data_IF_585244329340
#
_entry.id   IF_585244329340
#
_cell.length_a   1.000
_cell.length_b   1.000
_cell.length_c   1.000
_cell.angle_alpha   90.00
_cell.angle_beta   90.00
_cell.angle_gamma   90.00
#
_symmetry.space_group_name_H-M   'P 1'
#
loop_
_entity.id
_entity.type
_entity.pdbx_description
1 polymer ?
#
# COMPACT_ATOMS: atom_id res chain seq x y z
N UNK A 1 46.55 11.59 22.50
CA UNK A 1 46.79 10.72 21.34
C UNK A 1 46.49 9.40 21.65
N UNK A 2 45.86 8.71 21.63
CA UNK A 2 45.52 7.22 21.63
C UNK A 2 45.54 6.54 20.17
N UNK A 3 46.52 5.65 19.84
CA UNK A 3 46.87 4.82 18.31
C UNK A 3 45.02 4.00 18.25
N UNK A 4 45.13 3.68 16.99
CA UNK A 4 44.07 2.90 16.27
C UNK A 4 44.36 1.52 16.37
N UNK A 5 43.61 0.48 16.87
CA UNK A 5 43.73 -0.90 16.70
C UNK A 5 42.57 -1.63 15.49
N UNK A 6 42.95 -1.81 14.60
CA UNK A 6 42.06 -1.72 13.50
C UNK A 6 41.80 -3.33 13.54
N UNK A 7 41.07 -3.97 13.63
CA UNK A 7 40.43 -4.99 13.74
C UNK A 7 39.81 -5.77 12.96
N UNK A 8 40.50 -6.64 11.96
CA UNK A 8 40.12 -7.25 10.41
C UNK A 8 39.18 -8.37 11.06
N UNK A 9 37.90 -8.08 10.29
CA UNK A 9 36.83 -8.92 10.29
C UNK A 9 36.35 -9.61 9.60
N UNK A 10 37.46 -11.23 9.23
CA UNK A 10 37.46 -12.49 8.66
C UNK A 10 35.81 -13.01 8.02
N UNK A 11 35.57 -12.32 6.96
CA UNK A 11 34.21 -13.01 6.36
C UNK A 11 34.38 -14.45 5.84
N UNK A 12 33.30 -15.39 6.88
CA UNK A 12 32.94 -16.72 6.69
C UNK A 12 31.85 -17.19 5.89
N UNK A 13 32.35 -17.00 4.02
CA UNK A 13 31.14 -17.66 3.72
C UNK A 13 30.40 -19.42 3.94
N UNK A 14 29.29 -18.78 4.58
CA UNK A 14 28.17 -19.93 4.80
C UNK A 14 26.62 -20.05 4.00
N UNK A 15 27.07 -21.24 3.12
CA UNK A 15 25.85 -21.37 2.20
C UNK A 15 24.92 -21.46 2.52
N UNK A 16 24.06 -20.95 2.42
CA UNK A 16 22.30 -20.63 2.79
C UNK A 16 21.49 -21.43 1.75
N UNK A 17 21.52 -22.79 1.46
CA UNK A 17 20.73 -23.56 0.39
C UNK A 17 19.33 -23.29 1.03
N UNK A 18 18.53 -22.17 0.36
CA UNK A 18 17.28 -21.78 0.41
C UNK A 18 16.65 -22.85 -0.07
N UNK A 19 15.30 -23.68 0.67
CA UNK A 19 14.20 -24.27 0.99
C UNK A 19 13.34 -23.87 1.45
N UNK A 20 12.90 -22.34 1.24
CA UNK A 20 11.53 -22.16 1.84
C UNK A 20 10.11 -22.47 1.07
N UNK A 21 9.97 -24.00 1.19
CA UNK A 21 8.06 -23.97 0.87
C UNK A 21 7.33 -23.33 0.98
N UNK A 22 7.11 -22.51 0.18
CA UNK A 22 5.59 -21.17 0.55
C UNK A 22 4.59 -22.07 -0.03
N UNK A 23 4.25 -23.13 0.20
CA UNK A 23 2.82 -23.21 0.17
C UNK A 23 1.76 -23.20 1.05
N UNK A 24 1.35 -21.93 1.55
CA UNK A 24 -0.35 -21.68 1.84
C UNK A 24 -0.83 -20.44 1.05
N UNK A 25 -2.12 -21.41 0.49
CA UNK A 25 -2.96 -20.55 0.02
C UNK A 25 -4.20 -19.95 0.92
N UNK A 26 -3.94 -18.54 0.96
CA UNK A 26 -4.57 -17.93 1.81
C UNK A 26 -5.89 -17.61 1.27
N UNK A 27 -6.57 -18.15 1.34
CA UNK A 27 -8.31 -18.29 1.14
C UNK A 27 -8.87 -17.39 2.29
N UNK A 28 -8.54 -16.43 2.72
CA UNK A 28 -9.23 -15.27 3.28
C UNK A 28 -10.45 -14.82 2.67
N UNK A 29 -11.34 -15.82 3.19
CA UNK A 29 -12.56 -15.38 3.11
C UNK A 29 -12.97 -14.37 4.10
N UNK A 30 -12.74 -12.99 3.49
CA UNK A 30 -12.95 -12.00 4.23
C UNK A 30 -14.22 -11.60 3.97
N UNK A 31 -15.50 -11.73 5.05
CA UNK A 31 -16.59 -11.52 5.20
C UNK A 31 -16.87 -10.19 4.79
N UNK A 32 -16.27 -9.80 3.87
CA UNK A 32 -16.62 -8.02 3.18
C UNK A 32 -18.16 -7.72 3.50
N UNK A 33 -18.39 -6.79 4.71
CA UNK A 33 -19.31 -6.12 4.92
C UNK A 33 -19.61 -5.47 3.73
N UNK A 34 -21.04 -5.67 2.90
CA UNK A 34 -21.25 -5.01 1.86
C UNK A 34 -21.63 -3.17 1.96
N UNK A 35 -20.09 -2.83 1.81
CA UNK A 35 -21.02 -1.42 2.10
C UNK A 35 -21.50 -1.04 0.77
N UNK A 36 -22.55 -0.07 1.02
CA UNK A 36 -23.84 0.42 -0.06
C UNK A 36 -22.97 1.52 -0.50
N UNK A 37 -22.88 1.90 -1.12
CA UNK A 37 -22.91 2.88 -2.24
C UNK A 37 -23.31 4.67 -1.21
N UNK A 38 -24.51 4.34 -1.15
CA UNK A 38 -25.08 5.54 0.10
C UNK A 38 -24.07 5.03 1.07
N UNK A 39 -23.94 4.03 2.15
CA UNK A 39 -23.64 4.21 3.28
C UNK A 39 -21.51 4.99 3.12
N UNK A 40 -20.88 4.21 1.86
CA UNK A 40 -19.75 4.76 1.36
C UNK A 40 -19.41 6.21 1.27
N UNK A 41 -20.73 7.01 0.58
CA UNK A 41 -20.79 8.14 0.83
C UNK A 41 -21.22 9.37 2.03
N UNK A 42 -22.06 8.48 2.67
CA UNK A 42 -22.02 9.36 3.96
C UNK A 42 -20.85 9.39 4.93
N UNK A 43 -20.29 8.12 4.63
CA UNK A 43 -18.60 8.22 5.25
C UNK A 43 -17.82 9.10 5.11
N UNK A 44 -17.64 9.82 3.94
CA UNK A 44 -16.78 10.47 3.23
C UNK A 44 -17.78 11.70 2.79
N UNK A 45 -18.83 12.41 3.48
CA UNK A 45 -19.26 13.38 3.65
C UNK A 45 -20.00 13.46 2.55
N UNK A 46 -20.12 13.04 1.13
CA UNK A 46 -20.86 13.47 -0.02
C UNK A 46 -22.27 13.19 -0.12
N UNK A 47 -23.19 13.91 -0.26
CA UNK A 47 -24.45 13.99 -0.93
C UNK A 47 -24.69 12.86 -1.45
N UNK A 48 -26.21 12.28 -1.19
CA UNK A 48 -26.72 10.90 -1.76
C UNK A 48 -26.58 11.13 -3.31
N UNK A 49 -26.79 11.77 -3.72
CA UNK A 49 -26.97 12.35 -5.42
C UNK A 49 -25.91 12.67 -5.68
N UNK A 50 -24.94 13.20 -5.23
CA UNK A 50 -23.45 13.41 -6.00
C UNK A 50 -22.62 12.25 -7.08
N UNK A 51 -22.20 12.68 -7.93
CA UNK A 51 -20.90 12.06 -8.47
C UNK A 51 -19.72 12.71 -8.26
N UNK A 52 -19.43 12.34 -7.39
CA UNK A 52 -17.90 13.11 -6.86
C UNK A 52 -16.54 12.75 -8.14
N UNK A 53 -15.70 13.92 -8.47
CA UNK A 53 -14.50 13.53 -9.06
C UNK A 53 -13.60 12.85 -8.28
N UNK A 54 -12.58 11.95 -9.03
CA UNK A 54 -11.34 11.32 -8.61
C UNK A 54 -10.91 12.46 -7.17
N UNK A 55 -10.60 13.38 -7.60
CA UNK A 55 -9.31 14.55 -6.83
C UNK A 55 -10.92 15.16 -5.42
N UNK A 56 -12.24 15.25 -5.52
CA UNK A 56 -12.86 15.77 -4.65
C UNK A 56 -12.75 14.20 -3.48
N UNK A 57 -13.26 12.95 -4.20
CA UNK A 57 -13.39 12.06 -3.41
C UNK A 57 -11.75 11.66 -2.83
N UNK A 58 -10.38 11.50 -3.08
CA UNK A 58 -8.75 11.87 -2.54
C UNK A 58 -8.96 13.19 -1.72
N UNK A 59 -10.13 14.58 -1.73
CA UNK A 59 -9.37 14.64 -0.67
C UNK A 59 -10.27 15.21 0.47
N UNK A 60 -11.56 14.38 -0.14
CA UNK A 60 -12.33 14.07 1.15
C UNK A 60 -12.30 12.85 2.05
N UNK A 61 -11.33 12.21 1.45
CA UNK A 61 -10.38 10.66 1.99
C UNK A 61 -9.67 11.34 2.96
N UNK A 62 -8.64 12.51 2.39
CA UNK A 62 -7.80 13.04 3.46
C UNK A 62 -8.12 13.97 4.04
N UNK A 63 -8.95 14.35 4.24
CA UNK A 63 -9.58 15.38 5.07
C UNK A 63 -10.35 14.51 6.37
N UNK A 64 -11.10 13.66 5.84
CA UNK A 64 -11.84 12.63 6.79
C UNK A 64 -10.38 11.60 7.48
N UNK A 65 -9.48 11.17 7.33
CA UNK A 65 -8.43 10.75 7.67
C UNK A 65 -7.30 11.55 8.82
N UNK A 66 -7.41 12.70 8.28
CA UNK A 66 -7.00 13.55 9.65
C UNK A 66 -7.66 13.65 10.40
N UNK A 67 -8.64 13.38 10.75
CA UNK A 67 -9.82 13.46 11.65
C UNK A 67 -9.48 12.30 12.86
N UNK A 68 -9.48 11.08 12.02
CA UNK A 68 -8.99 9.85 12.33
C UNK A 68 -8.05 9.66 13.38
N UNK A 69 -7.20 11.28 13.37
CA UNK A 69 -5.25 11.21 14.23
C UNK A 69 -5.97 11.10 15.85
N UNK A 70 -5.53 10.34 16.80
CA UNK A 70 -5.39 10.09 18.32
C UNK A 70 -5.66 11.74 19.06
N UNK A 71 -4.79 12.46 18.34
CA UNK A 71 -4.32 14.17 18.96
C UNK A 71 -5.70 14.89 18.65
N UNK A 72 -6.62 14.61 17.66
CA UNK A 72 -7.83 15.36 17.31
C UNK A 72 -9.19 15.07 18.68
N UNK A 73 -9.05 15.51 19.31
CA UNK A 73 -9.66 15.28 21.14
C UNK A 73 -11.03 15.58 20.79
N UNK A 74 -11.64 15.24 19.49
CA UNK A 74 -12.90 15.12 19.14
C UNK A 74 -13.83 13.83 19.70
N UNK A 75 -14.45 13.68 20.99
CA UNK A 75 -14.98 12.56 21.43
C UNK A 75 -16.44 12.20 19.97
N UNK A 76 -16.87 12.86 19.50
CA UNK A 76 -17.78 12.35 18.39
C UNK A 76 -17.50 11.56 17.50
N UNK A 77 -16.35 11.64 16.54
CA UNK A 77 -15.90 11.23 15.44
C UNK A 77 -15.29 9.82 15.59
N UNK A 78 -16.67 9.02 16.00
CA UNK A 78 -15.69 7.28 15.92
C UNK A 78 -16.00 6.54 14.64
N UNK A 79 -15.50 7.29 13.81
CA UNK A 79 -14.92 6.66 12.15
C UNK A 79 -13.69 6.13 12.41
N UNK A 80 -13.83 4.42 11.76
CA UNK A 80 -12.83 3.86 11.89
C UNK A 80 -12.23 4.04 10.54
N UNK A 81 -10.98 3.98 10.61
CA UNK A 81 -10.11 4.46 9.37
C UNK A 81 -10.26 3.06 8.26
N UNK A 82 -10.52 1.89 9.07
CA UNK A 82 -10.84 0.91 7.78
C UNK A 82 -12.44 1.39 7.32
N UNK A 83 -13.02 1.79 7.87
CA UNK A 83 -14.49 1.77 7.28
C UNK A 83 -13.99 2.95 6.08
N UNK A 84 -13.32 3.87 6.52
CA UNK A 84 -13.10 5.07 5.63
C UNK A 84 -12.26 4.39 4.63
N UNK A 85 -11.25 3.76 4.63
CA UNK A 85 -10.47 3.11 3.64
C UNK A 85 -11.32 1.84 2.93
N UNK A 86 -12.22 1.38 3.53
CA UNK A 86 -13.10 0.41 2.80
C UNK A 86 -14.32 1.26 1.83
N UNK A 87 -14.50 2.19 2.29
CA UNK A 87 -15.46 3.10 1.78
C UNK A 87 -14.70 3.94 0.06
N UNK A 88 -13.89 4.58 0.40
CA UNK A 88 -13.25 5.05 -0.76
C UNK A 88 -12.77 4.02 -1.48
N UNK A 89 -12.37 3.16 -1.18
CA UNK A 89 -11.90 1.89 -2.57
C UNK A 89 -13.41 1.36 -2.92
N UNK A 90 -14.44 1.12 -2.23
CA UNK A 90 -15.53 0.89 -2.65
C UNK A 90 -16.35 2.08 -3.89
N UNK A 91 -16.44 3.14 -3.89
CA UNK A 91 -16.57 4.31 -4.77
C UNK A 91 -15.80 4.15 -6.14
N UNK A 92 -14.12 3.78 -5.80
CA UNK A 92 -13.31 3.94 -7.17
C UNK A 92 -13.43 2.56 -7.74
N UNK A 93 -13.84 1.79 -6.79
CA UNK A 93 -13.87 0.26 -7.63
C UNK A 93 -14.98 0.15 -8.43
N UNK A 94 -16.43 1.24 -7.60
CA UNK A 94 -17.67 0.73 -7.86
C UNK A 94 -17.95 1.73 -9.21
N UNK A 95 -16.82 2.33 -10.00
CA UNK A 95 -17.06 3.47 -10.70
C UNK A 95 -18.68 4.46 -10.19
N UNK A 96 -18.12 4.98 -9.70
CA UNK A 96 -19.33 5.84 -8.85
C UNK A 96 -18.70 6.92 -8.92
N UNK A 97 -17.28 7.15 -9.59
CA UNK A 97 -16.84 8.36 -9.49
C UNK A 97 -16.53 8.76 -11.01
N UNK A 98 -16.47 10.67 -11.36
CA UNK A 98 -16.14 10.96 -12.69
C UNK A 98 -14.73 10.66 -13.40
N UNK A 99 -14.26 10.29 -13.94
CA UNK A 99 -12.73 10.05 -14.22
C UNK A 99 -12.74 11.30 -14.91
N UNK A 100 -11.97 12.21 -14.27
CA UNK A 100 -11.26 13.70 -14.67
C UNK A 100 -10.05 13.22 -15.33
N UNK A 101 -9.40 13.62 -16.62
CA UNK A 101 -7.95 13.16 -16.96
C UNK A 101 -7.04 14.13 -16.41
N UNK A 102 -7.06 14.95 -15.23
CA UNK A 102 -6.49 15.66 -14.15
C UNK A 102 -5.93 14.49 -12.73
N UNK A 103 -6.84 13.35 -12.79
CA UNK A 103 -6.01 12.98 -11.65
C UNK A 103 -4.69 11.73 -11.90
N UNK A 104 -3.91 12.20 -12.93
CA UNK A 104 -2.62 11.65 -12.72
C UNK A 104 -1.55 12.62 -11.67
N UNK A 105 -1.08 11.63 -10.51
CA UNK A 105 -0.62 12.37 -9.47
C UNK A 105 0.75 12.69 -10.42
N UNK A 106 0.95 14.05 -10.21
CA UNK A 106 2.00 15.32 -10.69
C UNK A 106 3.50 14.68 -9.90
N UNK A 107 4.12 13.99 -10.99
CA UNK A 107 5.77 13.84 -10.37
C UNK A 107 6.10 14.60 -9.95
N UNK A 108 5.93 15.97 -9.37
CA UNK A 108 6.47 16.40 -8.24
C UNK A 108 5.83 15.84 -6.64
N UNK A 109 4.68 15.47 -7.30
CA UNK A 109 4.14 15.22 -5.53
C UNK A 109 4.65 13.70 -5.53
N UNK A 110 4.55 13.00 -6.35
CA UNK A 110 5.19 11.55 -6.13
C UNK A 110 7.16 11.74 -5.80
N UNK A 111 7.86 12.70 -6.46
CA UNK A 111 8.98 12.78 -5.95
C UNK A 111 8.89 13.30 -4.38
N UNK A 112 8.31 13.55 -3.99
CA UNK A 112 8.15 14.48 -2.71
C UNK A 112 7.37 13.49 -1.95
N UNK A 113 6.73 12.35 -2.23
CA UNK A 113 6.36 11.37 -1.56
C UNK A 113 7.65 10.19 -1.35
N UNK A 114 8.43 10.28 -2.43
CA UNK A 114 9.71 9.32 -1.94
C UNK A 114 10.77 9.98 -1.47
N UNK A 115 10.67 10.92 -1.49
CA UNK A 115 11.56 11.63 -0.35
C UNK A 115 11.27 11.03 0.58
N UNK A 116 9.86 11.70 1.26
CA UNK A 116 9.71 11.45 2.56
C UNK A 116 9.65 9.81 2.93
N UNK A 117 9.01 8.84 1.71
CA UNK A 117 9.34 7.75 2.46
C UNK A 117 10.65 7.49 3.16
N UNK A 118 11.89 7.90 1.90
CA UNK A 118 13.45 7.80 2.57
C UNK A 118 13.72 8.33 3.83
N UNK A 119 13.33 9.54 4.23
CA UNK A 119 13.79 10.65 5.16
C UNK A 119 12.89 9.81 6.11
N UNK A 120 12.06 9.65 6.52
CA UNK A 120 11.21 8.96 7.44
C UNK A 120 10.56 7.47 7.99
N UNK A 121 10.96 6.84 6.63
CA UNK A 121 10.70 5.47 6.98
C UNK A 121 12.14 4.77 6.84
N UNK A 122 13.25 5.36 5.86
CA UNK A 122 14.47 4.98 5.73
C UNK A 122 14.25 3.50 4.76
N UNK A 123 13.31 3.84 4.06
CA UNK A 123 12.37 2.71 3.38
C UNK A 123 12.17 3.63 1.76
N UNK A 124 12.54 2.85 0.86
CA UNK A 124 11.75 3.23 -0.61
C UNK A 124 10.41 3.41 -0.75
N UNK A 125 9.89 4.17 -1.61
CA UNK A 125 8.61 3.93 -2.08
C UNK A 125 7.86 2.82 -2.53
N UNK A 126 8.42 2.12 -3.25
CA UNK A 126 8.09 0.95 -3.78
C UNK A 126 7.76 0.11 -2.99
N UNK A 127 8.51 -0.23 -1.61
CA UNK A 127 8.06 -1.26 -0.87
C UNK A 127 7.19 -0.87 -0.17
N UNK A 128 7.47 0.53 0.44
CA UNK A 128 6.20 1.64 0.87
C UNK A 128 4.33 0.72 0.48
N UNK A 129 4.35 1.08 -0.89
CA UNK A 129 3.37 0.89 -1.72
C UNK A 129 3.05 -0.81 -1.78
N UNK A 130 4.47 -1.75 -1.89
CA UNK A 130 4.30 -3.05 -1.83
C UNK A 130 3.72 -3.37 -0.40
N UNK A 131 3.67 -3.15 0.80
CA UNK A 131 3.72 -3.20 2.26
C UNK A 131 2.44 -2.66 2.06
N UNK A 132 1.91 -2.08 1.69
CA UNK A 132 0.00 -1.19 1.61
C UNK A 132 -0.57 -2.51 1.09
N UNK A 133 0.26 -3.44 0.06
CA UNK A 133 -1.18 -4.17 -0.44
C UNK A 133 -0.99 -5.36 0.34
N UNK A 134 -0.06 -5.66 1.46
CA UNK A 134 0.09 -6.75 2.18
C UNK A 134 -1.16 -6.94 2.83
N UNK A 135 -2.16 -7.58 3.06
CA UNK A 135 -2.87 -7.90 4.08
C UNK A 135 -2.18 -8.13 5.67
N UNK A 136 -1.34 -9.19 6.11
CA UNK A 136 -0.82 -9.00 7.31
C UNK A 136 -0.09 -7.66 7.56
N UNK A 137 0.45 -6.76 6.60
CA UNK A 137 0.90 -5.78 7.12
C UNK A 137 -0.22 -4.85 7.51
N UNK A 138 -1.53 -4.92 6.78
CA UNK A 138 -2.34 -4.01 7.23
C UNK A 138 -3.03 -4.67 8.60
N UNK A 139 -2.95 -5.70 8.56
CA UNK A 139 -3.71 -5.80 10.32
C UNK A 139 -2.74 -5.73 11.24
N UNK A 140 -1.47 -5.94 11.17
CA UNK A 140 -0.38 -4.98 11.85
C UNK A 140 -0.55 -3.58 12.08
N UNK A 141 -0.65 -3.19 11.16
CA UNK A 141 -1.26 -1.35 11.46
C UNK A 141 -2.43 -1.45 11.71
N UNK A 142 -2.81 -2.01 12.33
CA UNK A 142 -3.95 -1.65 13.15
C UNK A 142 -4.20 -1.88 14.29
N UNK A 143 -2.71 -2.64 14.89
CA UNK A 143 -2.47 -3.15 16.46
C UNK A 143 -1.81 -2.15 17.12
N UNK A 144 -1.93 -2.02 18.49
CA UNK A 144 -1.57 -1.04 19.38
C UNK A 144 0.05 -0.63 19.37
N UNK A 145 1.04 -1.35 18.66
CA UNK A 145 2.11 -1.34 19.00
C UNK A 145 2.91 0.05 18.53
N UNK A 146 4.01 0.89 19.00
CA UNK A 146 4.55 2.22 18.68
C UNK A 146 5.12 1.82 17.29
N UNK A 147 5.38 1.06 16.24
CA UNK A 147 5.75 0.81 15.20
C UNK A 147 4.11 1.11 13.97
N UNK A 148 3.31 0.71 14.76
CA UNK A 148 2.06 0.65 14.07
C UNK A 148 1.55 2.22 13.98
N UNK A 149 1.62 2.66 15.39
CA UNK A 149 1.42 4.19 15.13
C UNK A 149 2.14 5.14 14.44
N UNK A 150 3.21 4.74 14.53
CA UNK A 150 4.15 5.65 13.54
C UNK A 150 4.45 5.43 12.16
N UNK A 151 3.89 4.40 11.79
CA UNK A 151 3.58 4.35 10.30
C UNK A 151 2.11 4.95 9.86
N UNK A 152 1.32 5.19 11.13
CA UNK A 152 -0.17 5.55 10.60
C UNK A 152 0.19 6.87 10.60
N UNK A 153 0.78 7.56 11.37
CA UNK A 153 1.52 8.84 11.25
C UNK A 153 1.83 9.61 10.67
N UNK A 154 2.64 8.53 9.61
CA UNK A 154 3.51 9.10 8.24
C UNK A 154 2.38 8.90 7.48
N UNK A 155 1.25 7.80 7.28
CA UNK A 155 0.36 7.66 6.11
C UNK A 155 -0.35 8.81 5.98
N UNK A 156 -0.76 9.41 7.61
CA UNK A 156 -2.07 10.57 7.67
C UNK A 156 -1.27 11.78 7.26
N UNK A 157 -0.13 11.95 7.27
CA UNK A 157 0.75 13.47 6.83
C UNK A 157 0.69 13.35 5.44
N UNK A 158 1.06 12.00 4.87
CA UNK A 158 1.47 12.06 3.53
C UNK A 158 0.61 11.45 2.75
N UNK A 159 -1.02 11.18 2.92
CA UNK A 159 -1.71 11.06 1.98
C UNK A 159 -2.23 9.79 2.02
N UNK A 160 -2.64 8.78 3.32
CA UNK A 160 -2.89 8.17 3.38
C UNK A 160 -2.45 6.69 3.12
N UNK A 161 -3.47 5.31 3.05
CA UNK A 161 -3.22 4.04 2.25
C UNK A 161 -3.63 4.14 0.69
N UNK A 162 -3.54 5.54 0.30
CA UNK A 162 -4.04 5.65 -0.66
C UNK A 162 -2.90 5.71 -1.66
N UNK A 163 -3.21 4.77 -3.19
CA UNK A 163 -1.70 4.79 -4.18
C UNK A 163 -1.36 6.05 -4.03
N UNK A 164 -0.10 6.61 -4.08
CA UNK A 164 0.50 7.22 -4.48
C UNK A 164 1.51 7.81 -5.49
N UNK A 165 2.08 6.76 -5.97
CA UNK A 165 2.78 6.02 -7.20
C UNK A 165 2.16 6.07 -8.36
N UNK A 166 1.98 6.71 -9.29
CA UNK A 166 1.39 6.31 -10.47
C UNK A 166 1.59 4.80 -10.44
N UNK A 167 1.21 3.93 -10.87
CA UNK A 167 1.64 2.50 -11.15
C UNK A 167 2.74 2.67 -12.04
N UNK A 168 4.07 2.08 -12.23
CA UNK A 168 4.47 2.40 -13.55
C UNK A 168 4.24 1.43 -14.48
N UNK A 169 3.36 2.11 -15.86
CA UNK A 169 3.36 1.30 -16.87
C UNK A 169 5.12 0.03 -16.97
N UNK A 170 4.06 -1.07 -16.80
CA UNK A 170 4.78 -1.90 -16.82
C UNK A 170 6.27 -2.61 -16.49
N UNK A 171 6.57 -2.33 -14.83
CA UNK A 171 7.92 -3.16 -14.06
C UNK A 171 7.36 -4.64 -13.65
N UNK A 172 6.26 -4.68 -13.51
CA UNK A 172 5.71 -5.65 -13.28
C UNK A 172 4.88 -6.64 -14.62
N UNK A 173 4.63 -5.98 -15.55
CA UNK A 173 4.21 -6.53 -17.23
C UNK A 173 5.58 -6.92 -17.57
N UNK A 174 6.84 -6.38 -17.54
CA UNK A 174 7.77 -7.00 -18.08
C UNK A 174 8.57 -8.41 -17.41
N UNK A 175 8.27 -8.67 -16.38
CA UNK A 175 8.56 -10.28 -15.58
C UNK A 175 7.67 -11.40 -15.92
N UNK A 176 6.54 -10.96 -16.56
CA UNK A 176 5.59 -11.62 -17.00
C UNK A 176 5.71 -12.80 -18.30
N UNK A 177 6.33 -11.74 -19.09
CA UNK A 177 6.98 -12.47 -20.26
C UNK A 177 7.76 -13.22 -20.71
N UNK A 178 8.89 -13.54 -19.79
CA UNK A 178 10.14 -14.35 -20.00
C UNK A 178 9.60 -16.00 -19.58
N UNK A 179 8.74 -16.53 -19.48
CA UNK A 179 8.50 -17.72 -19.38
C UNK A 179 8.78 -18.25 -20.75
N UNK A 180 10.27 -18.77 -20.81
CA UNK A 180 10.57 -19.27 -22.10
C UNK A 180 9.71 -20.86 -22.24
N UNK A 181 9.13 -20.98 -23.57
CA UNK A 181 7.92 -21.80 -23.40
C UNK A 181 9.18 -23.26 -23.20
N UNK A 182 9.11 -23.97 -22.57
CA UNK A 182 9.70 -25.26 -22.03
C UNK A 182 9.19 -26.63 -23.54
N UNK A 183 9.12 -26.21 -24.55
CA UNK A 183 9.47 -26.75 -25.61
C UNK A 183 10.79 -27.94 -25.90
N UNK A 184 10.72 -28.80 -26.17
CA UNK A 184 11.63 -29.68 -27.43
C UNK A 184 12.95 -29.65 -26.57
N UNK A 185 12.79 -31.12 -25.95
CA UNK A 185 13.85 -31.67 -25.42
C UNK A 185 13.72 -33.21 -24.63
N UNK A 186 12.64 -33.51 -25.55
CA UNK A 186 12.67 -35.37 -25.03
C UNK A 186 13.27 -35.83 -26.00
N UNK A 187 14.76 -35.94 -26.49
CA UNK A 187 15.35 -36.77 -27.14
C UNK A 187 14.75 -38.47 -27.45
N UNK A 188 14.19 -38.95 -28.83
CA UNK A 188 14.32 -40.10 -29.27
C UNK A 188 15.32 -40.76 -28.54
N UNK A 189 14.71 -42.04 -28.09
CA UNK A 189 15.59 -43.46 -27.80
C UNK A 189 15.20 -44.47 -28.88
N UNK A 190 15.87 -44.51 -29.90
CA UNK A 190 15.43 -45.78 -30.80
C UNK A 190 16.82 -46.54 -30.29
N UNK A 191 16.52 -48.08 -30.79
CA UNK A 191 17.06 -49.36 -29.79
C UNK A 191 17.19 -49.62 -28.46
#
# INVERSE_FOLDING_TARGET
>A
MRLFSYRTITLSSRNLTSRIIFRHRNQHNQVRYKVTTSKARSILGFPKDSKPTVIELRQAYYEAAKLCHPDVKEDDHKLDFRELKDAYEHLIKGGHVTDSPSDEISLDEENEYRRACMDVLGLKAEIVEESKQNPMFLHWLSGRTDGAQYWRNFFTAHGGLAEKLSSPDGYLATNAKHVVPASESRRRRRR
#
